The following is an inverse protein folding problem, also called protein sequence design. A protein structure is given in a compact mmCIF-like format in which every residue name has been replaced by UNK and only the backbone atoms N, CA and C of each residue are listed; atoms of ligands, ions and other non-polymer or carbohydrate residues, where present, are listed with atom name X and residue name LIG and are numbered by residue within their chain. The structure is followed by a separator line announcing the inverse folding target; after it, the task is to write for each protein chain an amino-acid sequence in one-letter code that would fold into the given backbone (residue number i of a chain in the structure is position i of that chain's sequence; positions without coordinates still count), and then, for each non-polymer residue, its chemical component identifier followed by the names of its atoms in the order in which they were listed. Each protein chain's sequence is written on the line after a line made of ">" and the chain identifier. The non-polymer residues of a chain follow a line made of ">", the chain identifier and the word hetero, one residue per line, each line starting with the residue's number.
data_IF_674727078260
#
_entry.id   IF_674727078260
#
_cell.length_a   1.000
_cell.length_b   1.000
_cell.length_c   1.000
_cell.angle_alpha   90.00
_cell.angle_beta   90.00
_cell.angle_gamma   90.00
#
_symmetry.space_group_name_H-M   'P 1'
#
loop_
_entity.id
_entity.type
_entity.pdbx_description
1 polymer ?
#
# COMPACT_ATOMS: atom_id res chain seq x y z
N UNK A 1 -23.98 -17.57 -28.16
CA UNK A 1 -23.46 -17.18 -27.01
C UNK A 1 -23.63 -15.95 -26.30
N UNK A 2 -24.85 -15.72 -25.59
CA UNK A 2 -24.66 -14.26 -24.94
C UNK A 2 -23.91 -14.79 -23.97
N UNK A 3 -22.74 -13.79 -24.33
CA UNK A 3 -22.00 -13.42 -23.01
C UNK A 3 -22.51 -12.27 -22.38
N UNK A 4 -22.95 -12.46 -21.20
CA UNK A 4 -23.42 -11.61 -20.27
C UNK A 4 -22.35 -10.64 -19.33
N UNK A 5 -22.61 -8.76 -19.53
CA UNK A 5 -21.86 -8.39 -19.65
C UNK A 5 -21.10 -7.79 -17.88
N UNK A 6 -20.13 -8.38 -18.02
CA UNK A 6 -19.05 -7.83 -17.03
C UNK A 6 -19.78 -7.35 -15.40
N UNK A 7 -19.78 -7.54 -14.85
CA UNK A 7 -20.42 -7.10 -13.59
C UNK A 7 -18.98 -6.40 -12.90
N UNK A 8 -18.83 -5.09 -12.07
CA UNK A 8 -17.61 -4.43 -11.27
C UNK A 8 -17.20 -5.42 -10.25
N UNK A 9 -16.08 -5.95 -9.60
CA UNK A 9 -15.73 -6.76 -8.65
C UNK A 9 -16.28 -5.94 -7.48
N UNK A 10 -16.34 -4.64 -7.62
CA UNK A 10 -16.68 -3.88 -6.22
C UNK A 10 -17.88 -3.34 -5.90
N UNK A 11 -18.43 -2.51 -4.98
CA UNK A 11 -19.86 -1.98 -5.12
C UNK A 11 -19.69 -0.64 -5.88
N UNK A 12 -20.66 -0.10 -6.50
CA UNK A 12 -20.88 1.69 -7.50
C UNK A 12 -20.40 2.36 -6.77
N UNK A 13 -20.43 2.61 -5.29
CA UNK A 13 -19.50 4.10 -4.51
C UNK A 13 -18.09 3.35 -4.20
N UNK A 14 -18.03 2.52 -4.02
CA UNK A 14 -16.05 2.08 -4.11
C UNK A 14 -15.39 2.15 -5.48
N UNK A 15 -16.16 2.11 -6.14
CA UNK A 15 -15.74 2.73 -7.78
C UNK A 15 -15.69 4.00 -7.96
N UNK A 16 -16.49 4.74 -7.38
CA UNK A 16 -16.98 5.90 -7.82
C UNK A 16 -15.81 6.95 -6.87
N UNK A 17 -15.56 6.17 -5.57
CA UNK A 17 -14.46 7.14 -4.71
C UNK A 17 -13.52 6.75 -5.42
N UNK A 18 -12.65 5.14 -5.77
CA UNK A 18 -11.23 4.56 -6.10
C UNK A 18 -11.33 5.41 -7.44
N UNK A 19 -11.88 5.70 -8.57
CA UNK A 19 -11.67 6.70 -9.80
C UNK A 19 -11.23 8.12 -9.27
N UNK A 20 -12.64 8.94 -8.40
CA UNK A 20 -12.38 9.94 -8.20
C UNK A 20 -10.51 10.27 -7.60
N UNK A 21 -10.68 9.39 -6.83
CA UNK A 21 -9.11 9.85 -5.99
C UNK A 21 -8.09 9.23 -6.59
N UNK A 22 -8.18 8.56 -7.37
CA UNK A 22 -7.03 7.60 -8.60
C UNK A 22 -7.05 9.08 -9.58
N UNK A 23 -7.89 9.95 -10.35
CA UNK A 23 -7.76 10.87 -10.95
C UNK A 23 -7.59 12.13 -9.99
N UNK A 24 -7.82 12.55 -9.23
CA UNK A 24 -7.24 13.57 -8.33
C UNK A 24 -5.33 13.02 -7.56
N UNK A 25 -5.41 12.01 -7.82
CA UNK A 25 -3.85 11.56 -7.67
C UNK A 25 -2.67 12.14 -8.57
N UNK A 26 -3.43 11.60 -9.62
CA UNK A 26 -3.49 11.87 -10.95
C UNK A 26 -2.85 13.96 -11.24
N UNK A 27 -3.72 14.47 -10.70
CA UNK A 27 -3.77 15.72 -11.06
C UNK A 27 -2.78 15.96 -9.89
N UNK A 28 -2.71 15.79 -8.86
CA UNK A 28 -2.15 16.32 -8.04
C UNK A 28 -0.36 15.67 -8.02
N UNK A 29 0.00 14.94 -8.18
CA UNK A 29 1.59 13.88 -8.48
C UNK A 29 1.95 13.83 -9.65
N UNK A 30 1.03 14.35 -10.46
CA UNK A 30 1.68 13.32 -11.88
C UNK A 30 1.62 12.23 -11.91
N UNK A 31 1.69 11.32 -13.21
CA UNK A 31 2.09 10.51 -13.47
C UNK A 31 3.63 9.95 -13.01
N UNK A 32 3.71 8.77 -11.73
CA UNK A 32 5.09 8.39 -11.58
C UNK A 32 5.57 7.55 -12.34
N UNK A 33 7.06 7.59 -12.13
CA UNK A 33 8.20 7.28 -13.44
C UNK A 33 7.75 6.11 -13.65
N UNK A 34 7.78 4.92 -12.04
CA UNK A 34 7.48 4.07 -12.04
C UNK A 34 6.13 3.41 -11.70
N UNK A 35 5.69 2.48 -12.88
CA UNK A 35 4.02 2.61 -12.90
C UNK A 35 3.73 0.96 -12.07
N UNK A 36 4.99 0.13 -12.06
CA UNK A 36 4.37 -0.89 -11.04
C UNK A 36 5.73 -1.61 -10.65
N UNK A 37 5.97 -1.63 -9.04
CA UNK A 37 7.13 -2.19 -8.64
C UNK A 37 6.75 -3.53 -8.34
N UNK A 38 7.71 -4.41 -8.35
CA UNK A 38 7.54 -6.16 -8.44
C UNK A 38 8.33 -6.30 -7.21
N UNK A 39 8.31 -7.56 -6.62
CA UNK A 39 9.53 -8.30 -5.69
C UNK A 39 10.59 -8.65 -6.88
N UNK A 40 11.27 -8.45 -7.44
CA UNK A 40 12.48 -8.71 -8.33
C UNK A 40 13.66 -8.00 -8.06
N UNK A 41 14.79 -8.29 -8.61
CA UNK A 41 16.29 -7.74 -8.34
C UNK A 41 15.87 -6.12 -9.52
N UNK A 42 15.37 -6.35 -10.03
CA UNK A 42 14.93 -4.93 -10.53
C UNK A 42 14.83 -4.03 -9.96
N UNK A 43 13.62 -4.06 -8.45
CA UNK A 43 13.57 -2.93 -7.78
C UNK A 43 14.48 -2.83 -6.27
N UNK A 44 14.19 -4.11 -6.06
CA UNK A 44 15.31 -4.72 -4.99
C UNK A 44 16.29 -5.56 -5.05
N UNK A 45 17.34 -5.39 -5.46
CA UNK A 45 18.67 -5.62 -5.53
C UNK A 45 19.55 -5.66 -4.13
N UNK A 46 18.90 -6.74 -3.24
CA UNK A 46 19.44 -6.84 -1.69
C UNK A 46 18.96 -8.36 -1.63
N UNK A 47 19.98 -8.39 -0.40
CA UNK A 47 19.75 -10.04 0.54
C UNK A 47 19.08 -9.57 2.22
N UNK A 48 17.71 -9.72 2.16
CA UNK A 48 17.44 -9.33 3.30
C UNK A 48 17.30 -10.22 4.31
N UNK A 49 18.39 -9.76 5.41
CA UNK A 49 18.75 -10.73 6.71
C UNK A 49 18.01 -10.72 7.75
N UNK A 50 16.70 -10.20 7.94
CA UNK A 50 16.19 -9.50 9.27
C UNK A 50 16.49 -9.09 10.34
N UNK A 51 17.21 -7.68 9.46
CA UNK A 51 17.63 -6.80 10.44
C UNK A 51 17.68 -5.41 10.28
N UNK A 52 17.74 -4.47 11.04
CA UNK A 52 17.59 -3.02 11.23
C UNK A 52 18.22 -2.42 9.48
N UNK A 53 19.12 -3.10 9.02
CA UNK A 53 19.48 -2.61 7.84
C UNK A 53 18.74 -2.70 6.51
N UNK A 54 17.96 -3.67 6.62
CA UNK A 54 16.75 -3.95 5.69
C UNK A 54 16.10 -3.31 6.01
N UNK A 55 15.23 -2.54 6.71
CA UNK A 55 14.23 -1.37 6.63
C UNK A 55 15.22 -0.38 6.25
N UNK A 56 16.02 0.22 6.52
CA UNK A 56 16.71 1.06 6.18
C UNK A 56 17.20 1.03 4.15
N UNK A 57 17.57 0.09 4.20
CA UNK A 57 17.34 -0.30 2.19
C UNK A 57 16.10 0.08 1.95
N UNK A 58 15.05 -0.38 2.19
CA UNK A 58 13.56 -0.34 1.60
C UNK A 58 13.27 1.58 2.02
N UNK A 59 13.52 1.87 3.42
CA UNK A 59 13.18 3.06 2.95
C UNK A 59 13.95 4.00 2.12
N UNK A 60 15.01 3.76 1.93
CA UNK A 60 15.81 4.69 1.21
C UNK A 60 15.54 4.39 -0.30
N UNK A 61 14.96 2.77 -0.72
CA UNK A 61 14.25 2.60 -1.92
C UNK A 61 12.83 2.83 -2.80
N UNK A 62 12.59 2.85 -1.30
CA UNK A 62 10.92 3.29 -1.91
C UNK A 62 10.77 4.94 -1.89
N UNK A 63 11.76 5.89 -0.86
CA UNK A 63 11.75 7.07 -0.99
C UNK A 63 12.27 7.65 -2.44
N UNK A 64 13.29 6.85 -2.93
CA UNK A 64 13.49 7.12 -4.18
C UNK A 64 12.21 6.71 -5.13
N UNK A 65 11.94 5.57 -5.65
CA UNK A 65 10.63 5.35 -6.46
C UNK A 65 9.42 6.13 -5.92
N UNK A 66 8.82 6.76 -5.03
CA UNK A 66 8.18 7.59 -4.79
C UNK A 66 8.52 9.26 -5.05
N UNK A 67 9.97 9.29 -5.55
CA UNK A 67 10.09 10.94 -5.48
C UNK A 67 10.26 11.81 -4.10
N UNK A 68 10.71 10.77 -3.28
CA UNK A 68 10.84 11.57 -2.18
C UNK A 68 12.38 12.19 -1.91
N UNK A 69 12.50 13.85 -1.81
CA UNK A 69 13.40 14.75 -1.20
C UNK A 69 13.85 14.61 -0.29
N UNK A 70 12.77 14.37 0.53
CA UNK A 70 13.28 14.81 2.06
C UNK A 70 14.19 13.68 2.84
N UNK A 71 15.19 14.69 3.63
CA UNK A 71 16.23 13.63 4.23
C UNK A 71 16.56 13.25 5.91
N UNK A 72 14.77 13.67 6.23
CA UNK A 72 14.58 14.00 7.40
C UNK A 72 13.96 12.56 7.98
N UNK A 73 14.36 11.27 8.58
CA UNK A 73 13.66 9.99 8.46
C UNK A 73 14.01 9.89 9.45
N UNK A 74 13.50 9.83 10.50
CA UNK A 74 13.97 8.56 11.72
C UNK A 74 13.39 7.07 11.43
N UNK A 75 14.30 6.49 11.66
CA UNK A 75 13.65 4.90 11.75
C UNK A 75 13.75 4.77 13.30
N UNK A 76 12.46 4.36 13.73
CA UNK A 76 12.62 3.94 15.34
C UNK A 76 11.30 2.47 15.15
N UNK A 77 11.90 1.54 16.34
CA UNK A 77 10.96 0.17 16.30
C UNK A 77 9.85 0.00 17.24
N UNK A 78 9.85 -0.44 17.61
CA UNK A 78 8.19 -1.09 18.35
C UNK A 78 8.36 -2.92 18.58
N UNK A 79 7.95 -3.38 19.59
CA UNK A 79 7.10 -4.90 19.60
C UNK A 79 5.92 -4.64 20.49
N UNK A 80 4.89 -4.95 20.03
CA UNK A 80 3.30 -5.27 20.44
C UNK A 80 3.62 -6.45 21.67
N UNK A 81 4.86 -7.44 21.54
CA UNK A 81 4.64 -8.75 22.20
C UNK A 81 5.89 -8.90 23.21
N UNK A 82 6.56 -8.49 23.66
CA UNK A 82 8.09 -8.63 24.79
C UNK A 82 8.73 -7.43 24.37
N UNK A 83 9.55 -7.46 25.38
CA UNK A 83 11.11 -6.30 25.41
C UNK A 83 12.30 -7.28 25.19
N UNK A 84 12.10 -8.71 25.36
CA UNK A 84 12.85 -9.56 25.05
C UNK A 84 13.12 -9.49 23.51
N UNK A 85 12.24 -9.34 22.66
CA UNK A 85 12.86 -8.94 20.96
C UNK A 85 13.32 -7.64 21.24
N UNK A 86 13.40 -7.51 21.27
CA UNK A 86 14.34 -5.88 20.73
C UNK A 86 15.97 -6.33 21.12
N UNK A 87 16.36 -7.19 22.06
CA UNK A 87 17.48 -7.99 22.24
C UNK A 87 18.15 -8.56 20.90
N UNK A 88 17.06 -9.25 20.75
CA UNK A 88 16.81 -10.74 19.50
C UNK A 88 17.11 -9.88 18.07
N UNK A 89 16.78 -8.78 18.29
CA UNK A 89 17.47 -7.75 16.86
C UNK A 89 18.37 -7.37 16.88
N UNK A 90 18.90 -6.57 18.29
CA UNK A 90 20.11 -6.39 18.26
C UNK A 90 19.88 -4.35 18.69
N UNK A 91 18.88 -4.04 18.95
CA UNK A 91 18.00 -3.12 18.80
C UNK A 91 17.64 -2.49 19.99
N UNK A 92 18.15 -1.39 20.49
CA UNK A 92 17.79 -0.57 21.62
C UNK A 92 16.44 0.00 21.55
N UNK A 93 15.46 -0.34 22.55
CA UNK A 93 14.42 0.61 22.73
C UNK A 93 14.46 2.17 22.38
N UNK A 94 13.75 2.57 21.67
CA UNK A 94 13.59 4.20 21.95
C UNK A 94 13.30 4.67 23.07
N UNK A 95 13.36 6.06 23.38
CA UNK A 95 12.89 6.73 24.51
C UNK A 95 11.82 7.07 24.09
N UNK A 96 10.94 7.29 24.93
CA UNK A 96 9.60 7.62 24.60
C UNK A 96 8.89 6.93 23.49
N UNK A 97 8.87 5.59 23.18
CA UNK A 97 8.34 4.92 22.68
C UNK A 97 7.24 3.80 23.89
N UNK A 98 5.74 4.63 23.64
CA UNK A 98 4.82 4.25 24.36
C UNK A 98 4.69 2.89 23.50
N UNK A 99 3.95 1.65 24.34
CA UNK A 99 3.83 0.23 23.14
C UNK A 99 2.27 0.19 23.36
N UNK A 100 1.87 1.17 23.24
CA UNK A 100 0.60 1.36 23.33
C UNK A 100 -0.30 1.64 21.27
N UNK A 101 0.49 1.08 20.99
CA UNK A 101 0.32 0.91 19.22
C UNK A 101 -0.28 0.00 18.94
N UNK A 102 -1.27 -0.55 19.80
CA UNK A 102 -1.83 -2.00 19.71
C UNK A 102 -2.32 -2.30 17.80
N UNK A 103 -2.02 -3.12 17.66
CA UNK A 103 -2.32 -3.59 16.16
C UNK A 103 -1.85 -2.52 15.11
N UNK A 104 -0.87 -1.52 15.13
CA UNK A 104 0.08 -1.02 14.17
C UNK A 104 1.00 -1.80 13.88
N UNK A 105 1.18 -1.83 12.03
CA UNK A 105 2.79 -2.49 11.59
C UNK A 105 3.95 -1.23 11.36
N UNK A 106 3.14 -0.04 11.47
CA UNK A 106 4.05 1.08 11.30
C UNK A 106 3.36 1.81 11.95
N UNK A 107 3.98 3.15 12.18
CA UNK A 107 3.00 4.61 12.42
C UNK A 107 4.26 5.80 11.54
N UNK A 108 3.58 6.77 11.47
CA UNK A 108 3.87 7.78 10.95
C UNK A 108 4.05 9.22 11.76
N UNK A 109 4.55 9.87 12.05
CA UNK A 109 4.53 11.28 12.97
C UNK A 109 5.79 12.36 12.18
N UNK A 110 4.73 13.27 12.10
CA UNK A 110 5.94 14.72 11.90
C UNK A 110 6.15 15.49 13.41
N UNK A 111 7.07 15.57 13.81
CA UNK A 111 7.46 16.24 15.38
C UNK A 111 7.43 17.95 15.00
N UNK A 112 7.35 18.41 16.00
CA UNK A 112 7.27 20.13 16.49
C UNK A 112 8.61 21.15 15.74
N UNK A 113 10.17 19.98 15.59
CA UNK A 113 10.47 20.42 14.68
C UNK A 113 10.94 19.79 13.42
N UNK A 114 9.82 19.13 12.80
CA UNK A 114 9.26 18.75 11.42
C UNK A 114 10.48 17.69 11.07
N UNK A 115 10.73 16.89 12.08
CA UNK A 115 11.37 15.30 11.53
C UNK A 115 10.65 14.50 11.83
N UNK A 116 10.73 13.59 11.03
CA UNK A 116 9.62 12.68 10.16
C UNK A 116 9.92 11.14 10.73
N UNK A 117 9.26 10.69 11.52
CA UNK A 117 9.66 9.51 12.49
C UNK A 117 8.06 8.34 11.64
N UNK A 118 9.54 7.24 11.05
CA UNK A 118 8.30 5.94 10.99
C UNK A 118 8.97 4.83 11.98
N UNK A 119 8.07 4.52 12.74
CA UNK A 119 7.84 3.04 13.21
C UNK A 119 7.98 1.99 12.70
N UNK A 120 8.52 1.36 13.13
CA UNK A 120 8.05 -0.49 12.68
C UNK A 120 8.28 -1.33 13.46
N UNK A 121 7.27 -1.89 13.39
CA UNK A 121 6.66 -3.14 14.23
C UNK A 121 8.00 -4.30 13.56
N UNK A 122 8.61 -4.98 14.78
CA UNK A 122 10.36 -5.52 14.82
C UNK A 122 9.58 -7.08 14.10
N UNK A 123 8.87 -7.60 13.59
CA UNK A 123 8.61 -8.83 13.20
C UNK A 123 8.37 -8.43 11.99
N UNK A 124 7.90 -7.30 11.22
CA UNK A 124 8.06 -6.65 9.80
C UNK A 124 9.45 -7.43 9.09
N UNK A 125 10.14 -7.16 10.43
CA UNK A 125 11.79 -7.10 9.25
C UNK A 125 12.02 -8.46 9.04
N UNK A 126 11.26 -9.63 9.05
CA UNK A 126 11.41 -11.17 8.86
C UNK A 126 10.55 -11.58 7.89
N UNK A 127 9.47 -10.69 7.53
CA UNK A 127 9.39 -10.65 6.09
C UNK A 127 8.93 -9.20 4.96
N UNK A 128 9.90 -9.40 3.81
CA UNK A 128 10.74 -8.05 3.25
C UNK A 128 9.27 -8.11 2.47
N UNK A 129 7.97 -8.65 1.88
CA UNK A 129 7.34 -7.89 1.39
C UNK A 129 5.69 -7.40 2.57
N UNK A 130 5.78 -7.53 3.69
CA UNK A 130 5.51 -6.84 4.53
C UNK A 130 6.14 -6.03 5.25
N UNK A 131 7.39 -5.79 4.99
CA UNK A 131 8.22 -4.83 5.38
C UNK A 131 8.41 -3.30 4.18
N UNK A 132 8.35 -3.81 3.04
CA UNK A 132 8.13 -3.23 1.66
C UNK A 132 6.54 -2.49 1.68
N UNK A 133 5.26 -3.36 2.23
CA UNK A 133 4.21 -2.29 1.85
C UNK A 133 4.52 -1.60 2.84
N UNK A 134 4.67 -1.87 4.31
CA UNK A 134 4.63 -1.12 5.33
C UNK A 134 5.61 0.62 5.25
N UNK A 135 6.79 0.33 4.84
CA UNK A 135 7.20 1.73 4.68
C UNK A 135 6.71 1.99 3.32
N UNK A 136 6.22 1.43 2.70
CA UNK A 136 5.48 2.00 1.30
C UNK A 136 4.04 3.04 1.33
N UNK A 137 3.66 2.37 2.94
CA UNK A 137 2.20 3.07 3.37
C UNK A 137 2.55 4.75 4.26
N UNK A 138 3.37 4.26 4.84
CA UNK A 138 3.99 5.14 5.75
C UNK A 138 4.92 6.03 4.86
N UNK A 139 4.96 6.28 4.19
CA UNK A 139 5.89 7.13 2.84
C UNK A 139 4.72 7.72 2.48
N UNK A 140 3.55 6.90 2.11
CA UNK A 140 2.37 7.62 1.59
C UNK A 140 1.56 8.60 2.44
N UNK A 141 1.76 8.02 3.69
CA UNK A 141 1.24 9.72 4.20
C UNK A 141 2.19 10.65 4.48
N UNK A 142 3.26 10.43 4.07
CA UNK A 142 4.76 12.07 3.70
C UNK A 142 3.90 12.00 2.35
N UNK A 143 3.73 11.70 1.78
CA UNK A 143 3.57 12.00 0.27
C UNK A 143 2.16 13.13 0.55
N UNK A 144 1.19 12.80 1.18
CA UNK A 144 -0.20 12.86 1.62
C UNK A 144 -0.06 14.72 2.92
N UNK A 145 0.43 14.13 3.84
CA UNK A 145 0.41 14.53 5.04
C UNK A 145 1.81 15.72 4.92
N UNK A 146 2.76 15.31 4.75
CA UNK A 146 4.38 15.67 5.20
C UNK A 146 4.59 16.49 3.72
N UNK A 147 3.69 16.19 2.23
CA UNK A 147 3.45 17.61 1.44
C UNK A 147 2.67 18.46 1.43
N UNK A 148 2.17 18.42 2.58
CA UNK A 148 1.16 19.26 2.64
C UNK A 148 -0.15 19.55 1.39
N UNK A 149 -0.47 17.94 1.01
CA UNK A 149 -1.62 18.18 0.13
C UNK A 149 -3.04 17.62 0.85
N UNK A 150 -3.04 16.96 1.86
CA UNK A 150 -4.21 16.97 2.86
C UNK A 150 -3.95 17.69 4.23
N UNK A 151 -4.89 18.08 4.74
CA UNK A 151 -4.98 18.28 6.46
C UNK A 151 -5.38 17.45 6.95
N UNK A 152 -6.40 16.63 6.92
CA UNK A 152 -6.61 15.50 7.94
C UNK A 152 -6.04 13.97 7.27
N UNK A 153 -5.69 13.12 8.54
CA UNK A 153 -5.40 11.86 7.83
C UNK A 153 -6.72 11.27 7.20
N UNK A 154 -6.69 10.34 6.16
CA UNK A 154 -6.80 10.00 5.43
C UNK A 154 -6.16 8.05 4.90
N UNK A 155 -6.70 6.98 5.70
CA UNK A 155 -6.16 5.94 5.56
C UNK A 155 -6.24 5.10 4.03
N UNK A 156 -7.57 4.84 3.93
CA UNK A 156 -7.92 4.55 2.51
C UNK A 156 -6.71 5.63 0.88
N UNK A 157 -6.76 7.25 1.75
CA UNK A 157 -6.23 7.51 0.88
C UNK A 157 -4.39 6.96 0.40
N UNK A 158 -4.21 7.16 2.24
CA UNK A 158 -2.83 6.35 2.04
C UNK A 158 -2.53 5.26 1.32
N UNK A 159 -3.43 4.30 1.51
CA UNK A 159 -3.46 3.02 0.77
C UNK A 159 -3.44 3.34 -0.58
N UNK A 160 -4.21 3.71 -1.35
CA UNK A 160 -4.79 4.24 -2.54
C UNK A 160 -3.42 5.10 -3.12
N UNK A 161 -2.55 5.97 -2.18
CA UNK A 161 -1.54 6.52 -2.73
C UNK A 161 -0.42 5.78 -3.09
N UNK A 162 -0.17 4.79 -2.00
CA UNK A 162 0.94 3.40 -1.95
C UNK A 162 0.46 2.76 -2.83
N UNK A 163 -0.28 2.30 -3.76
CA UNK A 163 -0.97 1.79 -4.99
C UNK A 163 -0.47 2.64 -6.18
N UNK A 164 -0.59 3.84 -5.85
CA UNK A 164 -0.90 4.94 -7.29
C UNK A 164 0.89 4.90 -7.54
N UNK A 165 1.42 4.71 -6.59
CA UNK A 165 3.23 5.25 -6.80
C UNK A 165 3.94 4.06 -7.29
N UNK A 166 2.83 2.95 -7.27
CA UNK A 166 2.99 0.99 -7.63
C UNK A 166 3.31 -0.03 -6.79
N UNK A 167 3.03 0.28 -5.96
CA UNK A 167 3.04 -0.20 -4.31
C UNK A 167 2.16 -1.43 -4.17
N UNK A 168 0.71 -1.60 -5.14
CA UNK A 168 -0.46 -2.38 -4.88
C UNK A 168 0.12 -3.79 -4.56
N UNK A 169 1.16 -4.57 -5.52
CA UNK A 169 1.40 -5.51 -5.29
C UNK A 169 1.84 -6.31 -3.72
N UNK A 170 2.56 -5.25 -3.04
CA UNK A 170 2.75 -5.39 -1.66
C UNK A 170 1.66 -5.26 -0.82
N UNK A 171 0.92 -4.32 -1.20
CA UNK A 171 -0.36 -4.16 0.09
C UNK A 171 -0.92 -5.52 -0.27
N UNK A 172 -1.29 -6.05 -1.28
CA UNK A 172 -2.31 -7.30 -1.65
C UNK A 172 -1.40 -8.41 -0.89
N UNK A 173 -0.23 -8.26 -1.31
CA UNK A 173 0.45 -9.46 -0.59
C UNK A 173 0.92 -9.56 0.82
N UNK A 174 1.36 -8.62 1.27
CA UNK A 174 1.38 -8.39 2.53
C UNK A 174 0.59 -8.74 3.27
N UNK A 175 0.16 -9.92 4.30
CA UNK A 175 -0.17 -10.38 5.37
C UNK A 175 -0.32 -9.11 6.16
N UNK A 176 -0.97 -8.42 5.78
CA UNK A 176 -1.19 -7.36 7.20
C UNK A 176 -2.45 -8.33 7.85
N UNK A 177 -1.83 -8.55 8.78
CA UNK A 177 -2.81 -9.27 9.96
C UNK A 177 -3.88 -8.27 10.61
N UNK A 178 -4.17 -7.96 9.84
CA UNK A 178 -5.67 -7.13 9.96
C UNK A 178 -6.66 -8.25 10.21
N UNK A 179 -7.10 -8.57 11.65
CA UNK A 179 -8.08 -8.99 12.15
C UNK A 179 -9.36 -8.71 11.21
N UNK A 180 -9.72 -9.73 10.37
CA UNK A 180 -10.79 -9.75 9.61
C UNK A 180 -11.21 -10.53 10.76
N UNK A 181 -12.59 -10.52 11.04
CA UNK A 181 -13.52 -10.09 12.14
C UNK A 181 -14.62 -10.76 10.85
N UNK A 182 -14.78 -11.78 10.23
CA UNK A 182 -15.47 -11.98 9.27
C UNK A 182 -16.93 -12.25 10.24
N UNK A 183 -17.79 -11.01 10.64
CA UNK A 183 -19.01 -11.51 10.46
C UNK A 183 -19.71 -11.62 8.97
N UNK A 184 -20.19 -13.17 9.22
CA UNK A 184 -20.67 -14.02 7.88
C UNK A 184 -21.87 -13.29 7.51
N UNK A 185 -22.67 -12.28 8.16
CA UNK A 185 -24.09 -11.62 8.02
C UNK A 185 -24.33 -10.16 7.50
N UNK A 186 -23.50 -9.47 7.06
CA UNK A 186 -23.63 -8.43 6.64
C UNK A 186 -23.14 -8.25 4.84
N UNK A 187 -23.99 -8.32 3.94
CA UNK A 187 -23.51 -8.52 2.51
C UNK A 187 -23.53 -6.57 2.60
N UNK A 188 -23.15 -5.95 3.16
CA UNK A 188 -22.18 -4.44 2.67
C UNK A 188 -21.04 -3.46 3.01
N UNK A 189 -20.45 -3.48 2.25
CA UNK A 189 -19.20 -3.36 2.65
C UNK A 189 -19.46 -1.86 3.33
N UNK A 190 -19.30 -1.96 4.30
CA UNK A 190 -19.01 -1.16 5.58
C UNK A 190 -17.73 -0.56 5.73
N UNK A 191 -16.84 0.38 4.98
CA UNK A 191 -15.45 0.92 5.14
C UNK A 191 -15.35 0.31 6.78
N UNK A 192 -14.76 -0.45 6.90
CA UNK A 192 -14.42 -1.10 8.24
C UNK A 192 -13.40 0.07 9.21
N UNK A 193 -14.01 -0.03 10.43
CA UNK A 193 -13.19 0.73 11.23
C UNK A 193 -11.56 0.82 11.62
N UNK A 194 -11.14 -0.35 11.03
CA UNK A 194 -9.75 -0.14 10.93
C UNK A 194 -8.66 0.43 9.61
N UNK A 195 -9.54 1.10 9.37
CA UNK A 195 -8.65 2.21 8.31
C UNK A 195 -8.36 1.92 7.05
N UNK A 196 -8.12 0.25 6.66
CA UNK A 196 -7.05 0.00 5.44
C UNK A 196 -8.15 -0.57 4.12
N UNK A 197 -7.76 -0.26 2.99
CA UNK A 197 -8.50 -1.20 1.62
C UNK A 197 -8.71 -1.67 1.54
N UNK A 198 -10.01 -2.82 1.30
CA UNK A 198 -10.01 -4.34 1.12
C UNK A 198 -9.15 -4.38 -0.14
N UNK A 199 -8.73 -5.94 -0.41
CA UNK A 199 -7.94 -5.97 -1.58
C UNK A 199 -8.70 -6.12 -2.51
N UNK A 200 -10.19 -6.21 -2.92
CA UNK A 200 -10.76 -5.95 -3.94
C UNK A 200 -10.60 -4.80 -4.57
N UNK A 201 -11.00 -3.62 -3.46
CA UNK A 201 -10.17 -2.24 -4.16
C UNK A 201 -8.46 -1.93 -4.75
N UNK A 202 -8.11 -2.41 -3.67
CA UNK A 202 -6.75 -2.75 -3.85
C UNK A 202 -6.19 -3.53 -5.31
N UNK A 203 -7.03 -4.11 -5.58
CA UNK A 203 -6.69 -5.08 -7.19
C UNK A 203 -7.67 -4.28 -8.30
N UNK A 204 -8.77 -3.79 -7.62
CA UNK A 204 -9.47 -2.86 -8.97
C UNK A 204 -8.57 -1.54 -8.96
N UNK A 205 -7.82 -1.23 -8.71
CA UNK A 205 -6.92 0.55 -8.44
C UNK A 205 -5.59 0.13 -9.10
N UNK A 206 -5.04 -1.22 -8.41
CA UNK A 206 -4.14 -1.44 -10.03
C UNK A 206 -4.31 -2.19 -11.34
N UNK A 207 -5.70 -2.37 -11.58
CA UNK A 207 -6.19 -2.66 -12.90
C UNK A 207 -6.41 -1.70 -13.66
N UNK A 208 -7.29 -0.74 -12.63
CA UNK A 208 -7.54 0.59 -13.37
C UNK A 208 -6.01 1.31 -13.94
N UNK A 209 -5.25 1.54 -13.32
CA UNK A 209 -3.65 2.19 -12.91
C UNK A 209 -3.18 1.54 -14.07
N UNK A 210 -2.71 0.05 -14.54
CA UNK A 210 -2.13 -0.73 -15.65
C UNK A 210 -2.78 -0.11 -16.68
N UNK A 211 -4.17 -0.46 -16.91
CA UNK A 211 -4.54 0.06 -17.83
C UNK A 211 -4.72 1.39 -18.73
N UNK A 212 -4.88 2.78 -17.54
CA UNK A 212 -4.69 3.58 -17.97
C UNK A 212 -3.31 4.41 -18.37
N UNK A 213 -2.48 3.91 -18.12
CA UNK A 213 -1.13 3.63 -17.99
C UNK A 213 -0.25 2.75 -19.28
N UNK A 214 -0.86 2.10 -19.53
CA UNK A 214 -0.56 1.57 -20.59
C UNK A 214 0.18 0.44 -20.49
N UNK A 215 0.40 -0.40 -19.07
CA UNK A 215 1.60 -0.73 -18.02
C UNK A 215 1.55 -2.36 -18.69
N UNK A 216 2.44 -2.63 -18.92
CA UNK A 216 2.79 -4.62 -19.52
C UNK A 216 3.50 -5.38 -18.46
N UNK A 217 3.35 -4.78 -17.26
CA UNK A 217 3.58 -5.53 -15.76
C UNK A 217 2.51 -6.56 -16.06
N UNK A 218 3.60 -7.86 -15.68
CA UNK A 218 2.70 -9.24 -15.42
C UNK A 218 2.33 -9.20 -14.24
N UNK A 219 1.56 -8.56 -13.87
CA UNK A 219 1.27 -8.05 -12.08
C UNK A 219 0.68 -9.90 -11.15
N UNK A 220 0.15 -10.61 -12.10
CA UNK A 220 -0.21 -12.18 -12.09
C UNK A 220 0.77 -12.56 -11.75
N UNK A 221 1.68 -12.41 -12.27
CA UNK A 221 3.16 -13.20 -11.77
C UNK A 221 3.66 -13.02 -10.58
N UNK A 222 3.01 -12.03 -9.96
CA UNK A 222 3.32 -11.45 -8.32
C UNK A 222 2.42 -11.37 -7.22
N UNK A 223 0.94 -11.85 -7.72
CA UNK A 223 0.08 -11.88 -6.52
C UNK A 223 -0.33 -13.06 -6.02
N UNK A 224 -0.60 -12.79 -4.85
CA UNK A 224 -1.53 -14.37 -4.24
C UNK A 224 -2.13 -14.81 -5.19
N UNK A 225 -2.94 -15.79 -4.62
CA UNK A 225 -4.05 -16.67 -5.18
C UNK A 225 -5.54 -15.99 -5.26
N UNK A 226 -5.73 -15.45 -4.10
CA UNK A 226 -6.23 -14.42 -3.94
C UNK A 226 -6.48 -12.81 -4.42
N UNK A 227 -5.46 -12.14 -4.68
CA UNK A 227 -5.29 -11.13 -5.52
C UNK A 227 -5.62 -11.36 -6.54
N UNK A 228 -4.94 -12.48 -7.42
CA UNK A 228 -4.91 -12.91 -8.44
C UNK A 228 -6.38 -13.23 -8.82
N UNK A 229 -7.20 -13.40 -8.12
CA UNK A 229 -8.85 -13.66 -8.69
C UNK A 229 -9.03 -12.24 -8.74
N UNK A 230 -9.14 -11.40 -7.76
CA UNK A 230 -9.84 -10.41 -7.71
C UNK A 230 -9.44 -9.13 -8.72
N UNK A 231 -7.97 -9.24 -9.02
CA UNK A 231 -7.68 -8.90 -10.21
C UNK A 231 -8.26 -9.06 -11.83
N UNK A 232 -8.04 -10.29 -11.85
CA UNK A 232 -8.83 -10.46 -12.69
C UNK A 232 -9.70 -10.09 -13.70
N UNK A 233 -11.11 -10.45 -12.27
CA UNK A 233 -12.21 -9.79 -12.52
C UNK A 233 -12.45 -8.21 -12.62
N UNK A 234 -11.76 -7.62 -12.05
CA UNK A 234 -11.37 -5.98 -12.29
C UNK A 234 -10.69 -5.50 -13.92
N UNK A 235 -9.35 -6.29 -14.22
CA UNK A 235 -9.16 -6.16 -15.38
C UNK A 235 -9.84 -6.40 -16.38
N UNK A 236 -10.55 -7.83 -16.43
CA UNK A 236 -11.97 -7.79 -17.15
C UNK A 236 -13.13 -7.24 -17.58
N UNK A 237 -13.44 -6.72 -16.36
CA UNK A 237 -14.24 -5.69 -16.23
C UNK A 237 -13.75 -4.71 -16.59
N UNK A 238 -12.85 -3.81 -16.64
CA UNK A 238 -12.66 -2.25 -17.08
C UNK A 238 -12.29 -1.83 -18.38
N UNK A 239 -11.46 -3.95 -19.13
CA UNK A 239 -11.43 -3.84 -20.33
C UNK A 239 -12.19 -4.21 -21.07
N UNK A 240 -13.41 -4.49 -20.82
CA UNK A 240 -14.87 -4.31 -21.46
C UNK A 240 -14.95 -3.49 -21.14
N UNK A 241 -15.69 -2.53 -20.63
CA UNK A 241 -15.24 -1.22 -20.65
C UNK A 241 -14.69 0.57 -21.23
N UNK A 242 -13.28 -0.20 -21.46
CA UNK A 242 -12.92 0.75 -22.11
C UNK A 242 -13.11 1.03 -23.07
N UNK A 243 -13.00 -0.92 -24.14
CA UNK A 243 -13.28 -1.34 -25.63
C UNK A 243 -14.70 -0.87 -26.21
N UNK A 244 -16.23 -0.80 -24.80
CA UNK A 244 -16.96 0.34 -25.29
C UNK A 244 -17.10 1.45 -25.36
N UNK A 245 -16.12 2.30 -25.06
CA UNK A 245 -16.14 3.46 -24.74
C UNK A 245 -15.64 4.19 -25.93
N UNK A 246 -14.61 3.22 -26.28
CA UNK A 246 -13.72 3.92 -27.35
C UNK A 246 -14.43 3.28 -29.34
N UNK A 247 -15.30 2.72 -28.69
CA UNK A 247 -16.21 2.17 -30.19
C UNK A 247 -17.71 2.50 -30.23
N UNK A 248 -17.64 3.79 -29.53
CA UNK A 248 -19.23 4.68 -29.54
C UNK A 248 -20.16 4.15 -28.77
N UNK A 249 -20.36 3.59 -28.09
CA UNK A 249 -21.44 2.39 -27.49
C UNK A 249 -21.58 3.12 -25.95
#
# INVERSE_FOLDING_TARGET
>A
MFWSKPKSPITPEDQEWTEANLNWLLDEFNEPKVKTVTPSKEFFNYQFTGKQQDAEYVLETVKKLMDIQSSNFDLQYFSEHNEDEYQKYGISKSEGVNDNYEFANGTYQITETGETIIRIELNQLKNPVALIATISHELAHHKLLGENRIEENDEFLTDLTAIFFGFGIFLNNSKFNFNQWQDDNNQGWAMNTNGYLPKQIINFAMAWLNLYRKDQTDVYAHLDNEGSKHYKKANKYLTYWLEKSENGY
#
